data_IF_799444219470
#
_entry.id   IF_799444219470
#
_cell.length_a   1.000
_cell.length_b   1.000
_cell.length_c   1.000
_cell.angle_alpha   90.00
_cell.angle_beta   90.00
_cell.angle_gamma   90.00
#
_symmetry.space_group_name_H-M   'P 1'
#
loop_
_entity.id
_entity.type
_entity.pdbx_description
1 polymer ?
#
# COMPACT_ATOMS: atom_id res chain seq x y z
N UNK A 1 -67.55 19.69 -14.92
CA UNK A 1 -67.65 18.54 -14.82
C UNK A 1 -66.40 17.47 -15.83
N UNK A 2 -65.09 17.10 -14.52
CA UNK A 2 -64.27 16.49 -14.74
C UNK A 2 -63.08 16.93 -15.96
N UNK A 3 -61.94 17.86 -15.52
CA UNK A 3 -60.54 17.10 -15.13
C UNK A 3 -60.14 16.44 -16.35
N UNK A 4 -58.33 16.76 -16.60
CA UNK A 4 -57.56 17.17 -15.86
C UNK A 4 -56.13 17.04 -16.21
N UNK A 5 -55.26 18.20 -15.68
CA UNK A 5 -53.77 18.16 -15.60
C UNK A 5 -52.61 18.16 -16.92
N UNK A 6 -51.83 19.23 -17.09
CA UNK A 6 -50.60 19.00 -17.08
C UNK A 6 -49.43 20.07 -17.32
N UNK A 7 -49.33 20.46 -16.03
CA UNK A 7 -47.51 20.38 -15.62
C UNK A 7 -47.03 21.35 -16.88
N UNK A 8 -47.09 22.82 -16.94
CA UNK A 8 -46.68 23.59 -17.29
C UNK A 8 -46.47 25.04 -16.19
N UNK A 9 -45.35 24.66 -14.94
CA UNK A 9 -44.70 26.25 -14.49
C UNK A 9 -43.29 25.41 -13.68
N UNK A 10 -42.38 25.24 -14.33
CA UNK A 10 -40.99 25.35 -13.15
C UNK A 10 -39.83 26.08 -14.10
N UNK A 11 -40.18 26.74 -15.47
CA UNK A 11 -39.03 27.41 -16.38
C UNK A 11 -39.78 29.17 -16.56
N UNK A 12 -39.39 29.90 -15.82
CA UNK A 12 -39.43 31.05 -16.16
C UNK A 12 -40.45 31.99 -14.90
N UNK A 13 -40.16 32.27 -13.99
CA UNK A 13 -39.68 33.15 -13.30
C UNK A 13 -38.95 33.35 -12.44
N UNK A 14 -37.52 34.24 -12.74
CA UNK A 14 -37.33 35.64 -12.49
C UNK A 14 -37.73 35.84 -11.02
N UNK A 15 -36.66 37.04 -10.89
CA UNK A 15 -35.28 37.56 -11.00
C UNK A 15 -34.75 38.43 -9.69
N UNK A 16 -33.89 38.45 -9.44
CA UNK A 16 -33.15 39.70 -8.96
C UNK A 16 -33.39 39.94 -7.21
N UNK A 17 -31.71 39.83 -6.51
CA UNK A 17 -31.28 41.24 -5.97
C UNK A 17 -29.86 40.14 -5.69
N UNK A 18 -29.17 41.01 -6.72
CA UNK A 18 -28.30 41.74 -6.33
C UNK A 18 -27.57 42.34 -5.38
N UNK A 19 -26.12 42.81 -5.73
CA UNK A 19 -25.18 43.33 -5.03
C UNK A 19 -24.37 42.96 -3.85
N UNK A 20 -23.15 43.15 -3.78
CA UNK A 20 -22.26 43.58 -2.79
C UNK A 20 -20.97 42.59 -2.87
N UNK A 21 -19.43 43.56 -3.20
CA UNK A 21 -18.30 43.66 -3.02
C UNK A 21 -17.55 42.41 -2.51
N UNK A 22 -16.92 41.37 -3.27
CA UNK A 22 -15.83 41.97 -3.97
C UNK A 22 -14.02 41.51 -3.09
N UNK A 23 -13.73 40.28 -3.44
CA UNK A 23 -12.31 40.07 -2.93
C UNK A 23 -11.87 38.93 -3.85
N UNK A 24 -10.88 39.29 -4.87
CA UNK A 24 -9.31 38.91 -5.45
C UNK A 24 -9.14 37.45 -5.58
N UNK A 25 -9.15 37.23 -6.86
CA UNK A 25 -8.68 35.84 -7.42
C UNK A 25 -7.11 35.31 -6.79
N UNK A 26 -7.46 34.52 -6.24
CA UNK A 26 -6.01 33.53 -5.50
C UNK A 26 -6.23 31.86 -6.53
N UNK A 27 -5.07 31.41 -6.88
CA UNK A 27 -5.17 30.55 -7.00
C UNK A 27 -5.97 29.42 -6.98
N UNK A 28 -6.50 28.63 -7.73
CA UNK A 28 -6.67 26.99 -8.21
C UNK A 28 -5.21 26.12 -7.86
N UNK A 29 -5.24 26.22 -6.41
CA UNK A 29 -3.98 25.37 -6.27
C UNK A 29 -4.51 24.58 -4.81
N UNK A 30 -5.59 23.74 -4.66
CA UNK A 30 -5.87 23.37 -3.18
C UNK A 30 -6.72 21.35 -3.16
N UNK A 31 -6.75 21.21 -4.69
CA UNK A 31 -7.69 19.58 -4.49
C UNK A 31 -6.58 18.27 -5.05
N UNK A 32 -5.24 18.52 -4.61
CA UNK A 32 -4.83 17.72 -4.83
C UNK A 32 -3.75 16.84 -3.53
N UNK A 33 -4.35 17.23 -2.08
CA UNK A 33 -3.66 16.90 -0.88
C UNK A 33 -4.73 15.46 -0.70
N UNK A 34 -5.70 15.93 -0.79
CA UNK A 34 -7.15 14.69 -0.22
C UNK A 34 -7.12 13.27 -0.55
N UNK A 35 -5.93 12.87 -1.42
CA UNK A 35 -6.20 11.47 -2.10
C UNK A 35 -4.58 11.12 -1.23
N UNK A 36 -4.40 11.48 -0.74
CA UNK A 36 -3.00 10.98 0.29
C UNK A 36 -3.32 10.42 1.60
N UNK A 37 -4.17 11.12 2.28
CA UNK A 37 -5.18 10.98 3.03
C UNK A 37 -5.83 9.51 3.99
N UNK A 38 -6.54 9.44 2.53
CA UNK A 38 -7.45 8.01 2.72
C UNK A 38 -6.61 6.76 3.33
N UNK A 39 -5.33 6.93 3.85
CA UNK A 39 -4.90 5.26 4.36
C UNK A 39 -4.43 4.86 5.75
N UNK A 40 -4.74 6.90 6.27
CA UNK A 40 -3.96 6.19 7.82
C UNK A 40 -4.94 7.27 8.93
N UNK A 41 -5.84 7.73 8.14
CA UNK A 41 -7.24 8.72 9.05
C UNK A 41 -8.20 7.76 10.06
N UNK A 42 -6.85 6.99 10.83
CA UNK A 42 -7.94 5.82 11.89
C UNK A 42 -6.30 5.22 12.40
N UNK A 43 -5.95 5.30 13.92
CA UNK A 43 -5.19 4.56 14.61
C UNK A 43 -6.14 3.30 14.89
N UNK A 44 -6.22 2.77 13.75
CA UNK A 44 -6.39 1.06 14.67
C UNK A 44 -5.09 0.24 15.26
N UNK A 45 -5.41 0.04 16.54
CA UNK A 45 -4.44 0.36 17.80
C UNK A 45 -2.96 -0.36 16.87
N UNK A 46 -1.74 -0.35 17.34
CA UNK A 46 -0.60 -0.90 16.97
C UNK A 46 -0.14 -2.52 17.91
N UNK A 47 -0.48 -3.37 16.95
CA UNK A 47 -0.51 -4.86 17.31
C UNK A 47 1.20 -5.14 17.38
N UNK A 48 1.83 -4.81 17.73
CA UNK A 48 3.33 -5.25 18.29
C UNK A 48 3.11 -5.83 19.03
N UNK A 49 3.88 -6.80 19.73
CA UNK A 49 3.74 -7.72 20.52
C UNK A 49 4.31 -6.45 21.82
N UNK A 50 3.77 -7.46 22.87
CA UNK A 50 4.62 -6.49 24.10
C UNK A 50 6.18 -6.76 24.50
N UNK A 51 6.85 -6.20 24.27
CA UNK A 51 8.31 -6.31 24.52
C UNK A 51 8.94 -5.79 23.38
N UNK A 52 8.49 -6.08 22.62
CA UNK A 52 8.50 -5.53 20.66
C UNK A 52 9.60 -4.18 20.30
N UNK A 53 10.39 -3.91 22.05
CA UNK A 53 11.31 -2.36 21.58
C UNK A 53 11.89 -2.34 20.39
N UNK A 54 12.56 -2.96 19.67
CA UNK A 54 13.48 -2.50 18.68
C UNK A 54 12.76 -2.46 17.33
N UNK A 55 11.61 -3.59 17.68
CA UNK A 55 10.33 -3.16 16.42
C UNK A 55 9.68 -2.36 17.03
N UNK A 56 9.29 -1.40 17.47
CA UNK A 56 8.84 -0.55 17.59
C UNK A 56 9.24 0.79 17.20
N UNK A 57 11.16 0.67 17.58
CA UNK A 57 11.62 1.80 16.98
C UNK A 57 11.73 1.84 15.94
N UNK A 58 12.03 0.64 15.07
CA UNK A 58 11.97 0.60 13.32
C UNK A 58 11.12 1.15 12.96
N UNK A 59 9.55 0.86 13.01
CA UNK A 59 8.36 1.44 12.94
C UNK A 59 7.88 2.75 13.39
N UNK A 60 8.78 3.38 14.25
CA UNK A 60 8.51 5.19 14.24
C UNK A 60 9.87 5.50 13.51
N UNK A 61 10.79 4.91 13.16
CA UNK A 61 11.93 5.06 11.93
C UNK A 61 11.07 5.23 10.43
N UNK A 62 11.01 4.18 10.09
CA UNK A 62 10.16 4.03 9.06
C UNK A 62 9.01 5.04 8.84
N UNK A 63 8.29 5.28 9.84
CA UNK A 63 6.89 5.90 9.64
C UNK A 63 7.57 7.75 9.14
N UNK A 64 8.88 7.95 9.34
CA UNK A 64 9.53 9.67 9.44
C UNK A 64 10.39 9.14 8.51
N UNK A 65 10.54 8.08 7.73
CA UNK A 65 11.85 7.91 6.81
C UNK A 65 10.70 8.35 5.08
N UNK A 66 11.50 9.16 4.12
CA UNK A 66 10.89 9.89 3.27
C UNK A 66 10.78 8.56 2.47
N UNK A 67 8.95 8.86 1.72
CA UNK A 67 8.77 7.87 1.04
C UNK A 67 8.46 9.05 -0.47
N UNK A 68 9.54 8.65 -1.54
CA UNK A 68 9.31 9.39 -2.79
C UNK A 68 7.87 8.73 -3.12
N UNK A 69 7.59 10.29 -3.79
CA UNK A 69 5.77 9.71 -4.32
C UNK A 69 5.25 10.70 -5.29
N UNK A 70 6.35 11.30 -5.61
CA UNK A 70 6.29 12.69 -6.65
C UNK A 70 6.90 12.55 -7.89
N UNK A 71 7.50 11.19 -8.20
CA UNK A 71 8.40 11.07 -9.42
C UNK A 71 7.39 11.78 -10.64
N UNK A 72 7.99 12.02 -11.55
CA UNK A 72 7.69 12.70 -13.06
C UNK A 72 7.63 11.96 -13.65
N UNK A 73 9.02 10.89 -13.96
CA UNK A 73 9.33 9.70 -14.23
C UNK A 73 10.22 9.04 -13.86
N UNK A 74 10.87 7.63 -13.81
CA UNK A 74 11.38 7.09 -13.27
C UNK A 74 12.09 6.41 -14.54
N UNK A 75 13.62 5.77 -14.21
CA UNK A 75 14.44 5.26 -15.17
C UNK A 75 13.71 3.40 -15.55
N UNK A 76 14.50 2.78 -16.43
CA UNK A 76 14.54 1.43 -16.11
C UNK A 76 15.63 0.70 -15.04
N UNK A 77 16.62 1.32 -14.75
CA UNK A 77 17.87 0.72 -13.95
C UNK A 77 17.74 2.07 -13.23
N UNK A 78 17.92 1.28 -11.80
CA UNK A 78 17.96 2.61 -10.84
C UNK A 78 19.56 2.68 -10.74
N UNK A 79 20.15 3.56 -9.99
CA UNK A 79 21.50 4.36 -10.35
C UNK A 79 22.04 4.84 -8.96
N UNK A 80 21.00 5.70 -8.44
CA UNK A 80 21.33 6.56 -7.39
C UNK A 80 20.27 6.72 -6.04
N UNK A 81 20.68 6.29 -5.01
CA UNK A 81 19.76 6.25 -3.81
C UNK A 81 18.36 7.23 -3.82
N UNK A 82 18.59 8.40 -4.55
CA UNK A 82 17.34 9.23 -4.98
C UNK A 82 16.28 8.99 -5.33
N UNK A 83 16.33 7.92 -6.16
CA UNK A 83 15.47 7.21 -7.16
C UNK A 83 14.49 5.68 -6.45
N UNK A 84 14.90 5.59 -5.24
CA UNK A 84 14.43 4.54 -4.58
C UNK A 84 13.52 4.88 -3.08
N UNK A 85 13.55 4.19 -2.42
CA UNK A 85 13.26 4.60 -0.85
C UNK A 85 14.70 3.64 0.25
N UNK A 86 15.66 4.44 -0.29
CA UNK A 86 17.21 4.47 -0.04
C UNK A 86 17.09 4.53 1.43
N UNK A 87 16.63 5.55 2.04
CA UNK A 87 16.74 5.54 3.73
C UNK A 87 16.08 4.59 4.29
N UNK A 88 14.86 4.14 3.81
CA UNK A 88 13.52 3.38 4.56
C UNK A 88 14.13 1.98 3.86
N UNK A 89 14.95 1.87 3.04
CA UNK A 89 15.48 0.58 2.71
C UNK A 89 16.79 0.62 4.17
N UNK A 90 17.78 1.40 4.10
CA UNK A 90 18.75 1.47 4.80
C UNK A 90 18.22 0.82 6.47
N UNK A 91 16.80 1.18 6.90
CA UNK A 91 17.00 1.73 8.13
C UNK A 91 16.21 -0.41 8.01
N UNK A 92 15.77 -0.76 7.20
CA UNK A 92 15.12 -2.38 7.22
C UNK A 92 16.82 -3.00 7.16
N UNK A 93 17.79 -2.87 6.07
CA UNK A 93 18.87 -3.37 6.92
C UNK A 93 19.44 -3.42 7.43
N UNK A 94 19.55 -2.44 8.31
CA UNK A 94 20.54 -2.40 10.05
C UNK A 94 19.31 -2.55 10.96
N UNK A 95 18.48 -3.42 10.75
CA UNK A 95 17.33 -3.57 12.11
C UNK A 95 18.44 -4.67 12.98
N UNK A 96 18.55 -4.10 13.90
CA UNK A 96 19.18 -4.96 15.20
C UNK A 96 18.56 -5.44 16.26
N UNK A 97 17.41 -5.64 15.78
CA UNK A 97 16.47 -6.76 16.53
C UNK A 97 16.73 -8.21 15.99
N UNK A 98 15.90 -9.32 16.83
CA UNK A 98 15.53 -10.35 15.48
C UNK A 98 14.90 -11.40 16.20
N UNK A 99 14.62 -12.44 15.57
CA UNK A 99 15.03 -13.23 14.22
C UNK A 99 14.82 -12.32 13.14
N UNK A 100 15.30 -12.79 12.24
CA UNK A 100 14.72 -11.37 10.84
C UNK A 100 14.35 -12.42 10.10
N UNK A 101 12.86 -12.76 9.12
CA UNK A 101 12.80 -13.61 8.14
C UNK A 101 12.24 -12.37 6.56
N UNK A 102 12.42 -12.98 5.75
CA UNK A 102 11.93 -12.54 4.33
C UNK A 102 11.28 -13.73 3.73
N UNK A 103 10.43 -12.99 3.09
CA UNK A 103 9.31 -13.82 2.48
C UNK A 103 9.05 -13.53 0.85
N UNK A 104 9.56 -14.21 -0.38
CA UNK A 104 9.67 -14.09 -1.86
C UNK A 104 8.36 -14.27 -2.39
N UNK A 105 7.93 -13.29 -1.78
CA UNK A 105 5.97 -13.23 -2.63
C UNK A 105 6.35 -12.71 -4.43
N UNK A 106 5.34 -13.94 -4.67
CA UNK A 106 5.71 -14.07 -6.17
C UNK A 106 4.52 -14.10 -7.17
N UNK A 107 3.37 -14.96 -6.56
CA UNK A 107 2.28 -15.05 -6.93
C UNK A 107 1.06 -14.24 -5.79
N UNK A 108 0.25 -13.55 -6.70
CA UNK A 108 -0.77 -12.58 -5.93
C UNK A 108 -1.75 -13.52 -5.32
N UNK A 109 -2.16 -14.77 -5.51
CA UNK A 109 -2.89 -15.80 -4.66
C UNK A 109 -2.65 -16.98 -4.09
N UNK A 110 -0.97 -16.79 -4.03
CA UNK A 110 -0.90 -18.02 -3.23
C UNK A 110 -1.38 -17.61 -1.58
N UNK A 111 -0.53 -18.68 -0.57
CA UNK A 111 -0.93 -18.10 1.13
C UNK A 111 -0.22 -17.28 1.72
N UNK A 112 1.05 -16.20 0.83
CA UNK A 112 1.84 -16.13 0.91
C UNK A 112 1.63 -14.70 2.25
N UNK A 113 0.40 -14.30 2.66
CA UNK A 113 0.27 -13.56 4.08
C UNK A 113 -0.47 -14.26 5.08
N UNK A 114 -0.86 -15.20 4.81
CA UNK A 114 -1.19 -16.80 5.40
C UNK A 114 -0.02 -17.16 6.19
N UNK A 115 0.67 -17.14 5.63
CA UNK A 115 1.98 -17.89 5.78
C UNK A 115 3.43 -17.02 7.21
N UNK A 116 3.11 -15.92 6.26
CA UNK A 116 4.06 -14.68 7.04
C UNK A 116 2.79 -14.23 8.33
N UNK A 117 1.77 -14.40 8.95
CA UNK A 117 1.04 -14.45 9.83
C UNK A 117 1.29 -15.68 10.95
N UNK A 118 1.54 -16.53 10.07
CA UNK A 118 1.63 -17.68 10.90
C UNK A 118 3.23 -17.76 11.43
N UNK A 119 4.18 -17.57 10.53
CA UNK A 119 5.58 -17.33 11.28
C UNK A 119 5.69 -16.08 12.63
N UNK A 120 4.86 -14.83 11.71
CA UNK A 120 4.72 -14.16 13.10
C UNK A 120 4.60 -14.92 14.45
N UNK A 121 2.84 -15.62 14.22
CA UNK A 121 2.66 -16.13 15.68
C UNK A 121 3.44 -16.73 16.45
N UNK A 122 4.40 -17.48 15.49
CA UNK A 122 5.18 -18.50 15.94
C UNK A 122 6.79 -18.44 17.21
N UNK A 123 7.10 -17.03 16.21
CA UNK A 123 7.75 -16.51 16.34
C UNK A 123 7.84 -15.77 17.90
N UNK A 124 6.88 -15.50 17.82
CA UNK A 124 6.28 -14.38 19.06
C UNK A 124 5.82 -15.17 20.32
N UNK A 125 4.81 -16.07 19.99
CA UNK A 125 4.14 -16.51 20.99
C UNK A 125 4.94 -17.98 21.39
N UNK A 126 5.24 -18.61 20.63
CA UNK A 126 6.23 -20.14 20.68
C UNK A 126 7.65 -19.96 21.30
N UNK A 127 8.07 -19.42 20.58
CA UNK A 127 9.61 -18.87 20.58
C UNK A 127 9.96 -17.76 21.33
N UNK A 128 9.19 -16.99 21.86
CA UNK A 128 8.93 -15.49 22.84
C UNK A 128 10.35 -14.60 22.24
N UNK A 129 9.98 -14.24 20.45
CA UNK A 129 11.08 -13.81 19.95
C UNK A 129 10.06 -12.37 19.62
N UNK A 130 9.99 -11.33 20.37
CA UNK A 130 8.68 -10.15 20.72
C UNK A 130 9.32 -9.36 19.64
N UNK A 131 10.80 -9.27 19.51
CA UNK A 131 11.38 -8.36 18.00
C UNK A 131 11.35 -9.10 16.62
N UNK A 132 10.64 -10.02 16.60
CA UNK A 132 10.86 -10.95 15.19
C UNK A 132 10.49 -10.02 13.98
N UNK A 133 11.03 -10.21 12.81
CA UNK A 133 10.91 -8.98 11.90
C UNK A 133 10.40 -9.65 11.04
N UNK A 134 9.33 -9.56 10.44
CA UNK A 134 9.25 -10.44 9.35
C UNK A 134 8.83 -9.13 8.26
N UNK A 135 9.91 -9.58 6.65
CA UNK A 135 9.64 -9.00 5.38
C UNK A 135 9.13 -9.49 4.75
N UNK A 136 8.25 -8.82 3.46
CA UNK A 136 7.80 -9.14 2.51
C UNK A 136 8.71 -8.56 1.51
N UNK A 137 9.13 -9.30 0.46
CA UNK A 137 10.28 -9.49 -0.80
C UNK A 137 8.78 -9.58 -1.66
N UNK A 138 8.26 -8.40 -1.92
CA UNK A 138 7.06 -8.81 -3.13
C UNK A 138 7.19 -8.36 -4.60
N UNK A 139 7.11 -9.26 -5.20
CA UNK A 139 7.27 -9.41 -6.60
C UNK A 139 6.36 -10.16 -7.77
N UNK A 140 6.72 -9.87 -8.87
CA UNK A 140 5.88 -11.11 -10.00
C UNK A 140 4.19 -10.39 -9.90
N UNK A 141 3.61 -11.05 -9.98
CA UNK A 141 2.00 -11.15 -9.78
C UNK A 141 1.65 -10.32 -8.06
N UNK A 142 2.29 -10.95 -7.32
CA UNK A 142 2.02 -10.52 -5.85
C UNK A 142 2.14 -8.68 -5.70
N UNK A 143 2.89 -7.85 -6.42
CA UNK A 143 3.25 -7.03 -6.21
C UNK A 143 1.91 -6.05 -6.51
N UNK A 144 0.87 -6.54 -7.61
CA UNK A 144 -0.43 -5.70 -7.52
C UNK A 144 -1.04 -5.70 -6.31
N UNK A 145 -0.73 -6.43 -5.12
CA UNK A 145 -1.34 -6.34 -3.99
C UNK A 145 -0.42 -5.02 -3.38
N UNK A 146 0.53 -4.53 -3.79
CA UNK A 146 1.44 -3.18 -3.30
C UNK A 146 0.55 -1.95 -3.86
N UNK A 147 -0.41 -2.12 -5.05
CA UNK A 147 -1.14 -1.05 -5.37
C UNK A 147 -1.70 -0.23 -4.70
N UNK A 148 -1.95 0.84 -4.21
CA UNK A 148 -3.52 1.49 -3.90
C UNK A 148 -4.83 0.79 -4.66
N UNK A 149 -6.17 2.18 -4.36
CA UNK A 149 -7.14 1.79 -5.29
C UNK A 149 -7.02 2.48 -6.37
N UNK A 150 -6.16 3.84 -6.66
CA UNK A 150 -6.39 4.26 -7.44
C UNK A 150 -5.74 3.57 -9.14
N UNK A 151 -4.79 3.31 -8.76
CA UNK A 151 -4.17 2.06 -9.93
C UNK A 151 -4.33 1.00 -10.19
N UNK A 152 -5.48 0.39 -9.35
CA UNK A 152 -6.76 -0.65 -9.24
C UNK A 152 -7.73 -0.31 -10.19
N UNK A 153 -8.43 0.79 -9.78
CA UNK A 153 -9.42 1.21 -10.74
C UNK A 153 -9.27 1.90 -12.49
N UNK A 154 -8.09 2.27 -11.88
CA UNK A 154 -7.41 3.54 -13.22
C UNK A 154 -6.90 2.24 -14.65
N UNK A 155 -6.33 0.92 -14.34
CA UNK A 155 -5.69 0.07 -14.78
C UNK A 155 -5.45 -1.35 -14.62
N UNK A 156 -6.08 -1.63 -13.62
CA UNK A 156 -5.59 -3.29 -13.46
C UNK A 156 -7.14 -3.56 -13.00
N UNK A 157 -8.04 -2.72 -13.03
CA UNK A 157 -9.77 -2.86 -12.99
C UNK A 157 -10.06 -4.01 -14.95
N UNK A 158 -9.52 -3.11 -15.64
CA UNK A 158 -9.45 -3.12 -17.42
C UNK A 158 -8.50 -4.72 -17.32
N UNK A 159 -7.37 -4.51 -16.56
CA UNK A 159 -6.57 -6.26 -16.62
C UNK A 159 -7.20 -7.16 -16.71
N UNK A 160 -7.83 -6.81 -15.12
CA UNK A 160 -9.04 -8.27 -14.72
C UNK A 160 -10.35 -7.99 -15.28
N UNK A 161 -10.74 -8.03 -16.31
CA UNK A 161 -11.58 -7.83 -17.00
C UNK A 161 -13.20 -7.45 -15.75
N UNK A 162 -13.00 -6.38 -15.07
CA UNK A 162 -13.52 -5.94 -13.94
C UNK A 162 -13.86 -7.17 -13.03
N UNK A 163 -12.99 -7.98 -12.56
CA UNK A 163 -13.13 -9.17 -11.69
C UNK A 163 -12.88 -8.48 -10.23
N UNK A 164 -11.99 -7.39 -10.44
CA UNK A 164 -11.61 -6.72 -8.92
C UNK A 164 -11.97 -5.23 -9.29
N UNK A 165 -12.39 -4.45 -8.52
CA UNK A 165 -12.48 -3.04 -8.34
C UNK A 165 -11.45 -2.60 -7.72
N UNK A 166 -11.07 -3.24 -6.70
CA UNK A 166 -10.18 -2.49 -5.77
C UNK A 166 -8.90 -3.26 -5.05
N UNK A 167 -8.10 -2.99 -4.68
CA UNK A 167 -7.16 -3.50 -3.63
C UNK A 167 -7.97 -4.74 -2.67
N UNK A 168 -8.50 -5.84 -2.87
CA UNK A 168 -8.84 -6.70 -2.15
C UNK A 168 -7.62 -7.13 -1.23
N UNK A 169 -6.54 -7.16 -1.10
CA UNK A 169 -5.39 -7.07 0.34
C UNK A 169 -5.26 -6.51 0.74
N UNK A 170 -5.44 -4.98 1.15
CA UNK A 170 -6.24 -3.52 2.15
C UNK A 170 -6.67 -4.36 3.01
N UNK A 171 -8.27 -4.80 2.30
CA UNK A 171 -9.81 -5.03 3.10
C UNK A 171 -9.11 -5.31 4.65
N UNK A 172 -9.28 -4.41 5.75
CA UNK A 172 -9.74 -4.83 6.89
C UNK A 172 -11.07 -6.32 7.45
N UNK A 173 -10.32 -6.90 7.64
CA UNK A 173 -12.16 -8.26 7.70
C UNK A 173 -12.26 -7.50 9.25
N UNK A 174 -13.59 -8.19 9.59
CA UNK A 174 -14.40 -8.10 11.01
C UNK A 174 -13.67 -8.33 12.26
N UNK A 175 -12.27 -9.70 12.21
CA UNK A 175 -11.16 -10.08 12.66
C UNK A 175 -10.41 -9.34 13.49
N UNK A 176 -9.90 -8.61 12.69
CA UNK A 176 -8.90 -7.17 12.85
C UNK A 176 -9.32 -6.08 13.62
N UNK A 177 -10.46 -6.03 14.29
CA UNK A 177 -11.04 -5.06 15.68
C UNK A 177 -11.79 -5.85 16.49
N UNK A 178 -11.53 -7.04 16.82
CA UNK A 178 -10.89 -8.09 17.89
C UNK A 178 -9.99 -7.91 19.05
N UNK A 179 -10.04 -7.94 20.41
CA UNK A 179 -8.95 -8.07 21.44
C UNK A 179 -8.28 -8.53 20.89
N UNK A 180 -7.39 -7.47 21.07
CA UNK A 180 -5.33 -8.39 20.43
C UNK A 180 -5.12 -8.96 21.62
N UNK A 181 -5.75 -8.56 22.87
CA UNK A 181 -5.17 -9.37 24.62
C UNK A 181 -5.42 -11.06 24.63
N UNK A 182 -6.82 -10.84 23.94
CA UNK A 182 -7.09 -12.35 23.66
C UNK A 182 -6.80 -13.48 21.96
N UNK A 183 -5.10 -13.37 22.28
CA UNK A 183 -4.38 -14.18 21.16
C UNK A 183 -4.63 -15.61 20.98
N UNK A 184 -5.10 -16.20 21.53
CA UNK A 184 -6.03 -17.20 21.28
C UNK A 184 -7.56 -17.19 20.73
N UNK A 185 -7.81 -16.44 20.63
CA UNK A 185 -9.80 -16.09 20.03
C UNK A 185 -9.10 -16.88 18.73
N UNK A 186 -9.76 -17.84 17.75
CA UNK A 186 -9.89 -18.72 17.05
C UNK A 186 -10.46 -17.79 15.40
N UNK A 187 -11.61 -16.15 15.91
CA UNK A 187 -12.01 -15.32 15.29
C UNK A 187 -11.22 -13.99 15.44
N UNK A 188 -10.09 -14.46 15.53
CA UNK A 188 -9.08 -12.77 16.60
C UNK A 188 -8.24 -12.41 15.56
N UNK A 189 -7.56 -11.33 16.08
CA UNK A 189 -6.71 -9.92 15.38
C UNK A 189 -5.51 -10.96 14.52
N UNK A 190 -5.14 -12.35 15.35
CA UNK A 190 -3.69 -13.04 15.19
C UNK A 190 -4.60 -14.91 14.45
N UNK A 191 -5.53 -14.69 14.14
CA UNK A 191 -6.18 -15.90 13.18
C UNK A 191 -6.03 -16.10 12.30
N UNK A 192 -6.46 -17.09 10.87
CA UNK A 192 -6.41 -16.80 9.39
C UNK A 192 -8.02 -15.82 9.21
N UNK A 193 -9.15 -15.40 9.74
CA UNK A 193 -9.91 -14.51 9.73
C UNK A 193 -9.26 -13.19 9.44
N UNK A 194 -8.27 -12.75 9.96
CA UNK A 194 -7.33 -11.47 10.02
C UNK A 194 -6.32 -11.78 8.57
N UNK A 195 -6.12 -11.43 7.40
CA UNK A 195 -5.39 -11.94 6.77
C UNK A 195 -4.99 -10.62 5.60
N UNK A 196 -4.46 -9.67 6.05
CA UNK A 196 -4.77 -8.54 5.21
C UNK A 196 -3.23 -7.92 5.01
N UNK A 197 -2.83 -7.10 4.33
CA UNK A 197 -1.38 -6.42 4.61
C UNK A 197 -1.66 -5.18 5.45
N UNK A 198 -2.58 -4.81 5.28
CA UNK A 198 -2.61 -3.47 6.62
C UNK A 198 -2.44 -4.26 7.64
N UNK A 199 -3.37 -5.66 8.54
CA UNK A 199 -3.23 -5.79 9.50
C UNK A 199 -1.65 -6.41 9.60
N UNK A 200 -1.07 -7.10 8.58
CA UNK A 200 0.31 -7.32 8.82
C UNK A 200 1.28 -6.35 8.97
N UNK A 201 1.21 -5.22 9.08
CA UNK A 201 1.70 -3.71 8.72
C UNK A 201 1.36 -3.44 9.87
N UNK A 202 0.28 -3.90 10.59
CA UNK A 202 0.17 -3.05 11.93
C UNK A 202 0.70 -3.85 13.04
N UNK A 203 1.23 -5.44 12.78
CA UNK A 203 2.23 -6.46 13.00
C UNK A 203 2.97 -6.10 13.60
N UNK A 204 3.87 -5.17 12.87
CA UNK A 204 5.20 -4.42 12.54
C UNK A 204 5.99 -5.32 10.88
N UNK A 205 4.97 -6.30 10.14
CA UNK A 205 5.87 -6.14 8.96
C UNK A 205 5.74 -5.34 7.89
N UNK A 206 7.20 -5.64 7.16
CA UNK A 206 7.37 -4.44 6.29
C UNK A 206 7.20 -5.31 5.27
N UNK A 207 6.69 -4.40 4.05
CA UNK A 207 6.21 -5.02 2.51
C UNK A 207 7.50 -3.75 1.58
N UNK A 208 8.37 -4.48 0.81
CA UNK A 208 9.32 -3.89 0.04
C UNK A 208 8.60 -4.40 -1.31
N UNK A 209 8.71 -3.49 -2.16
CA UNK A 209 8.37 -3.10 -3.75
C UNK A 209 9.54 -3.30 -4.74
N UNK A 210 9.11 -4.20 -6.12
CA UNK A 210 9.78 -4.41 -6.84
C UNK A 210 10.23 -2.93 -7.96
N UNK A 211 10.89 -2.11 -8.36
CA UNK A 211 10.68 -1.31 -9.16
C UNK A 211 10.79 -2.20 -10.68
N UNK A 212 11.91 -3.00 -10.73
CA UNK A 212 11.77 -4.32 -11.94
C UNK A 212 10.51 -4.50 -12.31
N UNK A 213 9.07 -4.40 -11.53
CA UNK A 213 8.14 -5.31 -11.84
C UNK A 213 7.49 -4.04 -12.00
N UNK A 214 7.48 -2.74 -11.50
CA UNK A 214 6.84 -1.77 -11.55
C UNK A 214 7.39 -1.51 -13.28
N UNK A 215 8.25 -1.51 -13.68
CA UNK A 215 8.75 -1.47 -14.74
C UNK A 215 8.36 -2.14 -16.01
N UNK A 216 8.76 -3.17 -15.29
CA UNK A 216 7.79 -4.42 -16.51
C UNK A 216 6.13 -4.51 -16.37
N UNK A 217 5.13 -4.25 -15.36
CA UNK A 217 3.92 -4.36 -15.85
C UNK A 217 3.87 -3.38 -16.69
N UNK A 218 4.09 -2.05 -16.05
CA UNK A 218 4.06 -0.89 -17.11
C UNK A 218 4.00 -0.65 -18.59
N UNK A 219 5.08 -1.34 -18.81
CA UNK A 219 5.68 -2.06 -20.32
C UNK A 219 4.66 -2.88 -21.05
N UNK A 220 4.14 -3.78 -19.93
CA UNK A 220 3.12 -4.67 -20.96
C UNK A 220 1.70 -4.49 -20.90
N UNK A 221 1.14 -3.14 -20.07
CA UNK A 221 0.38 -2.84 -20.05
C UNK A 221 -0.04 -1.56 -20.87
N UNK A 222 1.38 -0.64 -21.16
CA UNK A 222 1.70 0.32 -22.15
C UNK A 222 1.25 -0.47 -23.64
N UNK A 223 1.82 -1.66 -24.00
CA UNK A 223 2.22 -2.92 -25.08
C UNK A 223 0.57 -3.39 -25.39
N UNK A 224 -0.18 -3.22 -24.60
CA UNK A 224 -1.58 -3.61 -24.35
C UNK A 224 -2.87 -2.62 -24.91
N UNK A 225 -2.09 -1.19 -25.06
CA UNK A 225 -2.71 0.00 -25.41
C UNK A 225 -3.62 0.34 -23.82
N UNK A 226 -3.55 -0.17 -22.72
CA UNK A 226 -4.17 -0.14 -21.39
C UNK A 226 -3.33 0.73 -20.93
N UNK A 227 -3.69 2.59 -21.23
CA UNK A 227 -3.49 3.37 -21.02
C UNK A 227 -3.94 4.74 -21.02
N UNK A 228 -5.30 4.40 -20.21
CA UNK A 228 -6.59 5.77 -20.27
C UNK A 228 -5.88 7.51 -20.09
N UNK A 229 -4.50 7.73 -19.69
CA UNK A 229 -4.37 9.02 -19.59
C UNK A 229 -3.01 9.04 -20.63
N UNK A 230 -2.66 8.27 -21.48
CA UNK A 230 -2.03 8.39 -22.61
C UNK A 230 -0.50 9.34 -22.51
N UNK A 231 0.40 8.42 -21.00
CA UNK A 231 1.49 8.70 -20.65
C UNK A 231 2.52 7.79 -21.24
N UNK A 232 4.06 8.31 -21.58
CA UNK A 232 4.54 7.78 -21.99
C UNK A 232 4.92 6.89 -20.98
N UNK A 233 6.20 5.74 -21.79
CA UNK A 233 6.19 4.76 -20.39
C UNK A 233 6.72 4.75 -19.02
N UNK A 234 7.68 5.88 -19.23
CA UNK A 234 8.60 6.07 -18.04
C UNK A 234 7.60 7.30 -17.04
N UNK A 235 6.55 7.76 -17.68
CA UNK A 235 5.67 8.27 -16.89
C UNK A 235 4.30 7.81 -16.11
N UNK A 236 4.09 6.79 -16.83
CA UNK A 236 3.60 5.55 -16.42
C UNK A 236 3.80 5.03 -15.53
N UNK A 237 5.37 4.55 -15.60
CA UNK A 237 5.53 3.74 -14.62
C UNK A 237 5.78 4.34 -13.54
N UNK A 238 6.34 5.99 -13.37
CA UNK A 238 6.60 6.94 -11.98
C UNK A 238 4.89 6.93 -11.60
N UNK A 239 3.83 7.12 -12.30
CA UNK A 239 2.65 7.07 -11.40
C UNK A 239 2.05 5.67 -10.57
N UNK A 240 2.77 4.67 -11.34
CA UNK A 240 2.85 3.44 -10.43
C UNK A 240 3.39 3.43 -9.25
N UNK A 241 4.66 3.83 -9.33
CA UNK A 241 5.73 3.97 -8.05
C UNK A 241 4.99 4.68 -7.22
N UNK A 242 4.46 6.10 -7.99
CA UNK A 242 3.58 6.80 -6.52
C UNK A 242 2.68 6.84 -5.97
N UNK A 243 1.71 5.60 -6.61
CA UNK A 243 0.45 4.72 -6.03
C UNK A 243 0.78 3.56 -5.32
N UNK A 244 2.00 3.29 -4.80
CA UNK A 244 2.03 2.02 -4.09
C UNK A 244 1.63 2.91 -2.49
N UNK A 245 1.01 1.66 -1.81
CA UNK A 245 0.60 1.98 -0.42
C UNK A 245 1.18 2.28 0.30
N UNK A 246 0.57 2.89 1.34
CA UNK A 246 1.38 3.41 2.24
C UNK A 246 2.11 2.83 3.46
N UNK A 247 3.31 2.86 3.21
CA UNK A 247 4.39 1.98 4.32
C UNK A 247 4.94 0.90 3.43
N UNK A 248 5.03 0.81 2.35
CA UNK A 248 5.63 -0.25 1.01
C UNK A 248 6.85 0.84 0.87
N UNK A 249 7.88 0.28 1.09
CA UNK A 249 9.45 0.56 0.65
C UNK A 249 10.01 0.24 -0.71
N UNK A 250 9.61 1.28 -2.00
CA UNK A 250 10.32 0.82 -3.20
C UNK A 250 11.61 0.53 -3.12
N UNK A 251 12.08 -0.44 -4.08
CA UNK A 251 13.12 -1.24 -3.41
C UNK A 251 14.01 -1.22 -5.22
N UNK A 252 15.37 -1.24 -5.47
CA UNK A 252 15.73 -0.95 -6.86
C UNK A 252 15.47 -2.54 -7.30
N UNK A 253 15.07 -3.29 -6.68
CA UNK A 253 14.77 -4.12 -7.45
C UNK A 253 15.08 -5.80 -6.64
N UNK A 254 13.63 -6.58 -6.54
CA UNK A 254 13.48 -7.57 -5.13
C UNK A 254 14.50 -8.49 -5.21
N UNK A 255 14.57 -9.06 -6.49
CA UNK A 255 15.72 -10.38 -6.33
C UNK A 255 16.99 -9.84 -6.41
N UNK A 256 17.83 -8.89 -6.81
CA UNK A 256 18.88 -8.06 -5.99
C UNK A 256 18.76 -7.76 -4.76
N UNK A 257 17.97 -7.15 -4.16
CA UNK A 257 17.62 -6.77 -2.67
C UNK A 257 17.21 -7.85 -1.86
N UNK A 258 16.96 -9.37 -2.32
CA UNK A 258 17.25 -10.51 -1.23
C UNK A 258 18.82 -10.95 -1.22
N UNK A 259 19.71 -11.02 -2.15
CA UNK A 259 20.87 -11.13 -0.93
C UNK A 259 21.10 -10.23 -0.24
N UNK A 260 20.81 -8.89 -0.49
CA UNK A 260 21.28 -8.02 0.44
C UNK A 260 20.72 -8.24 1.95
N UNK A 261 19.46 -8.48 2.25
CA UNK A 261 18.91 -8.91 3.22
C UNK A 261 19.15 -10.29 3.90
N UNK A 262 19.70 -10.74 3.63
CA UNK A 262 20.70 -12.14 3.63
C UNK A 262 22.10 -11.82 4.35
N UNK A 263 22.86 -10.89 3.81
CA UNK A 263 23.95 -10.17 4.25
C UNK A 263 23.51 -9.74 5.61
N UNK A 264 22.38 -8.68 5.48
CA UNK A 264 21.67 -8.25 7.00
C UNK A 264 21.03 -9.27 7.86
N UNK A 265 21.17 -10.37 7.44
CA UNK A 265 21.01 -11.80 8.73
C UNK A 265 19.27 -12.05 8.66
N UNK A 266 18.76 -11.68 7.28
CA UNK A 266 17.30 -12.69 7.46
C UNK A 266 17.65 -13.56 6.66
N UNK A 267 16.36 -14.46 6.81
CA UNK A 267 16.24 -15.68 6.73
C UNK A 267 15.25 -15.79 5.53
N UNK A 268 15.75 -16.57 4.54
CA UNK A 268 14.77 -16.74 2.92
C UNK A 268 13.92 -17.37 3.14
N UNK A 269 12.38 -17.10 2.79
CA UNK A 269 11.25 -18.02 2.78
C UNK A 269 10.40 -17.48 1.22
N UNK A 270 10.01 -18.61 1.29
CA UNK A 270 9.10 -18.56 -0.22
C UNK A 270 7.51 -19.60 -0.12
#
# INVERSE_FOLDING_TARGET
MINESNLLNRREAMKRAVLGAGVVAVGAMGASASAMAAGMSGNPGNLLPPGASTLQELSNRLAKAPRRRDFKTVPMILTSPDQWDSEALNEVLHYAGGPKQVWDNTVLKSPWLNLMRNAMNCQIWSFKHADFFCASATHGSAHLALYDNYIWNKYLATLTKGKWKANAWLKQPPASATNPADFEDAEGVFSPHDNSIIVLQRRGAVFLACHNEVWELTMGLHNKGINPSKLSHVEMAAEFTNHLIPGAILTPGIVGTLPELELAGFQYAK
#
